data_IF_914293408254
#
_entry.id   IF_914293408254
#
_cell.length_a   1.000
_cell.length_b   1.000
_cell.length_c   1.000
_cell.angle_alpha   90.00
_cell.angle_beta   90.00
_cell.angle_gamma   90.00
#
_symmetry.space_group_name_H-M   'P 1'
#
loop_
_entity.id
_entity.type
_entity.pdbx_description
1 polymer ?
#
# COMPACT_ATOMS: atom_id res chain seq x y z
N UNK A 1 -77.86 20.24 23.11
CA UNK A 1 -78.82 18.87 23.97
C UNK A 1 -78.86 17.73 22.53
N UNK A 2 -77.84 16.84 22.61
CA UNK A 2 -77.52 15.47 21.38
C UNK A 2 -76.58 16.57 20.54
N UNK A 3 -75.75 16.21 20.02
CA UNK A 3 -75.53 14.46 19.06
C UNK A 3 -76.05 14.72 18.17
N UNK A 4 -75.43 14.33 16.71
CA UNK A 4 -73.97 13.87 15.89
C UNK A 4 -73.95 13.78 15.30
N UNK A 5 -73.27 13.35 14.20
CA UNK A 5 -71.74 13.15 13.99
C UNK A 5 -70.49 13.31 12.92
N UNK A 6 -69.34 13.43 13.66
CA UNK A 6 -68.28 13.04 12.23
C UNK A 6 -68.79 13.32 10.87
N UNK A 7 -67.58 14.31 10.07
CA UNK A 7 -66.34 13.84 9.19
C UNK A 7 -65.39 14.84 8.77
N UNK A 8 -64.19 14.49 9.12
CA UNK A 8 -62.80 14.67 8.04
C UNK A 8 -61.72 15.54 8.46
N UNK A 9 -60.97 15.10 8.85
CA UNK A 9 -59.47 15.35 8.50
C UNK A 9 -58.32 14.69 9.80
N UNK A 10 -57.30 14.05 8.91
CA UNK A 10 -56.37 13.27 9.47
C UNK A 10 -54.86 14.21 8.82
N UNK A 11 -54.05 14.73 10.08
CA UNK A 11 -52.38 14.51 9.44
C UNK A 11 -51.86 13.12 10.26
N UNK A 12 -51.29 13.20 9.24
CA UNK A 12 -50.15 11.64 9.74
C UNK A 12 -49.72 11.85 11.06
N UNK A 13 -48.98 10.86 12.10
CA UNK A 13 -48.41 10.78 13.21
C UNK A 13 -46.70 10.94 12.33
N UNK A 14 -46.12 11.68 13.81
CA UNK A 14 -44.42 11.83 13.53
C UNK A 14 -43.79 10.93 13.96
N UNK A 15 -42.95 10.49 13.34
CA UNK A 15 -42.60 8.77 13.37
C UNK A 15 -41.22 9.24 14.06
N UNK A 16 -40.90 8.84 15.74
CA UNK A 16 -39.55 9.56 16.06
C UNK A 16 -38.51 8.61 15.37
N UNK A 17 -37.27 8.97 14.48
CA UNK A 17 -36.26 7.98 14.11
C UNK A 17 -35.06 8.50 14.96
N UNK A 18 -34.37 7.20 15.62
CA UNK A 18 -33.67 7.38 17.20
C UNK A 18 -32.32 8.19 16.45
N UNK A 19 -32.02 8.89 17.33
CA UNK A 19 -31.06 10.16 17.02
C UNK A 19 -29.37 8.83 18.05
N UNK A 20 -28.71 8.78 16.50
CA UNK A 20 -27.66 7.78 16.84
C UNK A 20 -26.88 8.90 17.43
N UNK A 21 -26.61 9.60 18.62
CA UNK A 21 -25.69 10.41 18.81
C UNK A 21 -24.51 9.80 18.61
N UNK A 22 -23.67 10.67 17.46
CA UNK A 22 -22.01 10.00 17.42
C UNK A 22 -21.33 10.24 18.21
N UNK A 23 -21.09 9.67 19.30
CA UNK A 23 -19.90 9.60 20.67
C UNK A 23 -19.08 10.45 20.12
N UNK A 24 -18.65 11.70 20.15
CA UNK A 24 -17.59 12.24 20.03
C UNK A 24 -16.09 11.62 21.04
N UNK A 25 -16.12 10.33 20.99
CA UNK A 25 -14.71 9.89 21.62
C UNK A 25 -13.67 10.95 21.65
N UNK A 26 -13.08 11.15 22.91
CA UNK A 26 -12.00 11.68 23.08
C UNK A 26 -10.68 11.34 22.38
N UNK A 27 -9.85 12.15 21.94
CA UNK A 27 -8.74 11.69 21.06
C UNK A 27 -8.31 11.47 21.85
N UNK A 28 -7.65 9.75 21.45
CA UNK A 28 -6.45 8.68 22.26
C UNK A 28 -5.45 9.85 22.26
N UNK A 29 -4.74 9.84 23.71
CA UNK A 29 -3.57 10.34 23.80
C UNK A 29 -2.11 10.01 22.59
N UNK A 30 -2.12 10.87 21.42
CA UNK A 30 -1.43 10.70 20.21
C UNK A 30 -0.17 9.59 20.72
N UNK A 31 -0.11 8.58 19.99
CA UNK A 31 1.05 7.70 20.27
C UNK A 31 2.14 8.36 20.06
N UNK A 32 3.29 8.15 20.90
CA UNK A 32 4.43 8.31 20.86
C UNK A 32 5.36 8.35 19.28
N UNK A 33 4.84 6.63 18.47
CA UNK A 33 5.22 6.99 17.32
C UNK A 33 4.40 7.94 16.38
N UNK A 34 3.12 7.77 16.45
CA UNK A 34 2.71 9.29 15.88
C UNK A 34 3.35 10.59 15.99
N UNK A 35 3.70 10.98 16.96
CA UNK A 35 4.37 12.00 17.04
C UNK A 35 5.95 11.87 16.73
N UNK A 36 6.51 10.66 16.80
CA UNK A 36 7.79 10.66 16.68
C UNK A 36 7.59 11.33 14.89
N UNK A 37 6.65 10.67 13.97
CA UNK A 37 6.63 10.63 12.49
C UNK A 37 6.08 12.13 12.57
N UNK A 38 5.51 12.82 13.01
CA UNK A 38 4.99 14.28 13.33
C UNK A 38 6.41 15.33 13.19
N UNK A 39 7.26 14.97 14.23
CA UNK A 39 8.09 15.55 14.30
C UNK A 39 9.42 15.09 12.90
N UNK A 40 9.46 14.30 12.51
CA UNK A 40 10.35 13.65 11.01
C UNK A 40 9.71 14.67 9.97
N UNK A 41 8.12 14.93 9.97
CA UNK A 41 7.48 15.30 8.76
C UNK A 41 7.74 17.22 8.88
N UNK A 42 7.55 17.87 10.37
CA UNK A 42 7.24 18.94 10.49
C UNK A 42 9.31 19.35 10.42
N UNK A 43 10.44 18.42 10.27
CA UNK A 43 11.90 18.62 9.74
C UNK A 43 11.99 18.77 8.65
N UNK A 44 11.37 17.82 7.42
CA UNK A 44 11.01 17.77 6.22
C UNK A 44 10.37 18.92 5.90
N UNK A 45 9.90 19.84 6.35
CA UNK A 45 9.30 21.12 5.69
C UNK A 45 10.69 22.27 6.20
N UNK A 46 11.56 22.10 6.95
CA UNK A 46 12.94 23.00 7.48
C UNK A 46 14.09 22.83 6.71
N UNK A 47 14.18 21.27 6.31
CA UNK A 47 15.54 21.11 5.85
C UNK A 47 15.53 19.59 5.10
N UNK A 48 16.25 19.73 4.60
CA UNK A 48 16.94 18.42 3.29
C UNK A 48 16.65 17.34 4.15
N UNK A 49 16.60 15.65 3.84
CA UNK A 49 16.89 14.64 4.50
C UNK A 49 17.94 14.26 4.87
N UNK A 50 19.08 14.73 4.15
CA UNK A 50 20.18 14.53 4.73
C UNK A 50 20.68 14.96 6.28
N UNK A 51 19.77 16.61 6.08
CA UNK A 51 20.94 17.49 7.40
C UNK A 51 20.02 17.22 9.16
N UNK A 52 18.40 15.93 8.31
CA UNK A 52 17.67 16.08 9.89
C UNK A 52 18.16 14.73 10.48
N UNK A 53 19.19 15.17 12.04
CA UNK A 53 19.84 13.94 12.67
C UNK A 53 18.39 13.70 13.71
N UNK A 54 18.89 12.39 13.78
CA UNK A 54 17.76 11.59 15.35
C UNK A 54 17.82 12.32 16.33
N UNK A 55 18.68 12.54 17.01
CA UNK A 55 18.84 13.47 18.26
C UNK A 55 17.70 14.81 17.74
N UNK A 56 17.34 15.34 16.69
CA UNK A 56 17.33 16.58 16.69
C UNK A 56 15.27 16.17 16.20
N UNK A 57 14.98 15.16 15.56
CA UNK A 57 13.52 14.05 15.58
C UNK A 57 13.53 14.02 17.13
N UNK A 58 14.18 13.43 18.10
CA UNK A 58 13.74 13.25 19.86
C UNK A 58 13.31 14.29 20.74
N UNK A 59 14.38 15.65 20.24
CA UNK A 59 14.13 16.60 20.78
C UNK A 59 12.57 17.30 20.36
N UNK A 60 12.62 17.18 18.84
CA UNK A 60 11.21 17.67 18.52
C UNK A 60 9.75 17.19 18.44
N UNK A 61 10.14 15.59 18.64
CA UNK A 61 8.64 14.80 19.43
C UNK A 61 8.39 14.98 20.36
N UNK A 62 9.42 15.84 21.14
CA UNK A 62 9.39 15.80 22.84
C UNK A 62 9.71 14.37 23.53
N UNK A 63 10.88 13.57 22.94
CA UNK A 63 11.01 11.95 23.29
C UNK A 63 12.49 12.06 23.85
N UNK A 64 13.12 11.15 24.61
CA UNK A 64 14.49 10.89 24.98
C UNK A 64 14.80 9.83 23.78
N UNK A 65 16.35 10.16 23.22
CA UNK A 65 17.05 9.24 22.39
C UNK A 65 16.64 7.60 22.61
N UNK A 66 16.33 7.27 23.76
CA UNK A 66 16.30 5.89 24.34
C UNK A 66 14.63 5.47 23.56
N UNK A 67 13.94 6.15 23.85
CA UNK A 67 12.40 6.10 23.71
C UNK A 67 12.28 5.90 21.92
N UNK A 68 12.53 6.97 21.35
CA UNK A 68 12.82 7.12 19.66
C UNK A 68 13.80 5.94 19.34
N UNK A 69 14.87 5.63 19.80
CA UNK A 69 15.52 4.42 19.20
C UNK A 69 14.52 2.94 20.00
N UNK A 70 13.81 2.88 21.11
CA UNK A 70 12.96 1.68 20.68
C UNK A 70 11.56 1.84 20.18
N UNK A 71 11.22 3.29 20.01
CA UNK A 71 10.66 2.76 19.15
C UNK A 71 10.37 2.57 16.89
N UNK A 72 11.61 3.31 17.20
CA UNK A 72 12.11 2.74 15.48
C UNK A 72 13.94 2.98 15.79
N UNK A 73 14.06 1.64 14.57
CA UNK A 73 15.85 1.18 14.61
C UNK A 73 16.17 2.31 13.73
N UNK A 74 15.56 3.61 13.02
CA UNK A 74 16.29 4.88 11.86
C UNK A 74 15.11 5.30 11.35
N UNK A 75 15.83 6.35 10.99
CA UNK A 75 15.39 7.67 10.45
C UNK A 75 13.92 7.23 9.01
N UNK A 76 14.41 5.94 8.33
CA UNK A 76 13.74 5.53 7.43
C UNK A 76 12.72 4.60 8.02
N UNK A 77 12.99 4.15 8.96
CA UNK A 77 11.93 2.99 9.71
C UNK A 77 10.83 3.95 9.95
N UNK A 78 10.78 5.77 10.32
CA UNK A 78 9.92 6.48 10.87
C UNK A 78 9.54 6.55 9.60
N UNK A 79 10.10 7.11 8.11
CA UNK A 79 9.24 7.38 7.16
C UNK A 79 8.46 5.88 6.53
N UNK A 80 8.94 5.39 6.58
CA UNK A 80 8.47 3.59 6.72
C UNK A 80 7.05 3.25 7.70
N UNK A 81 7.04 4.05 8.79
CA UNK A 81 5.73 4.13 9.21
C UNK A 81 4.74 4.69 8.98
N UNK A 82 5.49 6.25 8.15
CA UNK A 82 3.96 6.97 7.54
C UNK A 82 3.79 6.52 6.68
N UNK A 83 4.57 5.39 5.68
CA UNK A 83 4.13 5.14 4.24
C UNK A 83 3.14 3.63 4.44
N UNK A 84 3.54 2.96 5.75
CA UNK A 84 2.38 2.41 6.32
C UNK A 84 0.94 2.59 6.61
N UNK A 85 0.98 3.85 7.37
CA UNK A 85 -0.26 4.54 7.63
C UNK A 85 -1.28 5.00 6.52
N UNK A 86 -0.51 5.26 5.33
CA UNK A 86 -0.87 5.55 4.06
C UNK A 86 -1.36 4.29 3.86
N UNK A 87 -0.65 2.95 3.25
CA UNK A 87 -0.97 1.87 2.83
C UNK A 87 -2.23 1.51 3.67
N UNK A 88 -2.32 1.42 4.68
CA UNK A 88 -3.40 1.08 5.67
C UNK A 88 -5.00 1.98 5.72
N UNK A 89 -4.64 3.09 5.41
CA UNK A 89 -5.69 4.11 4.59
C UNK A 89 -6.44 3.45 3.63
N UNK A 90 -4.98 3.20 2.67
CA UNK A 90 -6.11 2.75 1.01
C UNK A 90 -6.33 1.51 1.33
N UNK A 91 -5.97 0.11 2.28
CA UNK A 91 -6.41 -0.80 2.74
C UNK A 91 -7.77 -0.91 3.29
N UNK A 92 -8.28 0.05 4.08
CA UNK A 92 -9.38 0.34 4.49
C UNK A 92 -10.52 0.43 4.17
N UNK A 93 -9.93 0.81 2.25
CA UNK A 93 -11.32 1.30 1.54
C UNK A 93 -12.18 0.27 0.73
N UNK A 94 -13.18 -0.29 0.54
CA UNK A 94 -13.87 -1.55 -0.01
C UNK A 94 -13.45 -1.12 -1.10
N UNK A 95 -13.36 -2.81 -1.73
CA UNK A 95 -12.52 -2.53 -3.31
C UNK A 95 -13.75 -3.75 -4.10
N UNK A 96 -14.51 -4.38 -3.66
CA UNK A 96 -15.77 -5.22 -4.18
C UNK A 96 -16.46 -4.37 -5.12
N UNK A 97 -16.56 -3.79 -5.71
CA UNK A 97 -17.09 -3.04 -6.49
C UNK A 97 -16.68 -3.07 -7.56
N UNK A 98 -15.07 -3.33 -7.84
CA UNK A 98 -14.79 -3.08 -8.82
C UNK A 98 -14.33 -4.87 -8.94
N UNK A 99 -14.27 -5.48 -8.61
CA UNK A 99 -13.90 -6.91 -8.62
C UNK A 99 -13.71 -7.24 -10.07
N UNK A 100 -14.62 -6.76 -10.82
CA UNK A 100 -14.98 -7.25 -12.43
C UNK A 100 -13.88 -6.64 -13.36
N UNK A 101 -13.43 -5.49 -13.24
CA UNK A 101 -12.87 -4.59 -13.31
C UNK A 101 -11.30 -4.96 -14.48
N UNK A 102 -10.60 -3.93 -15.43
CA UNK A 102 -9.26 -4.53 -15.42
C UNK A 102 -8.79 -4.60 -14.39
N UNK A 103 -7.28 -5.38 -14.34
CA UNK A 103 -6.33 -5.41 -13.37
C UNK A 103 -5.33 -4.20 -13.34
N UNK A 104 -5.19 -3.35 -14.59
CA UNK A 104 -4.98 -2.43 -14.61
C UNK A 104 -5.41 -0.88 -14.03
N UNK A 105 -7.10 -1.18 -13.73
CA UNK A 105 -7.88 -0.08 -13.45
C UNK A 105 -7.91 0.00 -11.71
N UNK A 106 -8.63 -1.51 -11.73
CA UNK A 106 -8.00 -1.56 -9.96
C UNK A 106 -6.79 -1.03 -9.66
N UNK A 107 -5.88 -1.34 -9.95
CA UNK A 107 -4.53 -1.05 -9.40
C UNK A 107 -4.16 0.66 -9.68
N UNK A 108 -4.56 1.22 -10.65
CA UNK A 108 -5.06 2.43 -10.90
C UNK A 108 -5.72 3.41 -9.81
N UNK A 109 -6.59 2.69 -9.21
CA UNK A 109 -7.81 3.29 -8.40
C UNK A 109 -6.72 3.27 -6.73
N UNK A 110 -6.28 2.09 -6.39
CA UNK A 110 -5.67 1.63 -5.56
C UNK A 110 -4.64 2.74 -5.43
N UNK A 111 -3.54 3.21 -6.15
CA UNK A 111 -2.58 4.07 -6.40
C UNK A 111 -3.32 5.54 -6.42
N UNK A 112 -4.16 5.69 -6.91
CA UNK A 112 -4.36 6.89 -6.99
C UNK A 112 -4.86 7.64 -5.35
N UNK A 113 -5.54 6.90 -5.01
CA UNK A 113 -6.07 7.02 -3.59
C UNK A 113 -5.00 6.85 -2.61
N UNK A 114 -3.65 6.44 -2.98
CA UNK A 114 -2.66 6.13 -2.18
C UNK A 114 -1.50 7.82 -2.39
N UNK A 115 -1.86 8.84 -3.51
CA UNK A 115 -1.16 9.62 -4.30
C UNK A 115 -2.41 10.88 -3.51
N UNK A 116 -3.68 10.73 -3.59
CA UNK A 116 -4.08 11.68 -2.73
C UNK A 116 -4.38 11.68 -1.18
N UNK A 117 -3.80 10.29 -0.62
CA UNK A 117 -3.58 10.46 0.89
C UNK A 117 -1.97 10.72 1.27
N UNK A 118 -1.25 10.81 0.16
CA UNK A 118 -0.08 11.62 0.42
C UNK A 118 0.35 13.07 0.00
N UNK A 119 -0.92 13.30 -0.65
CA UNK A 119 -1.05 14.83 -0.69
C UNK A 119 -0.73 15.97 0.26
N UNK A 120 -1.42 15.91 1.18
CA UNK A 120 -1.05 16.62 2.41
C UNK A 120 0.49 16.89 2.80
N UNK A 121 1.07 15.96 2.41
CA UNK A 121 2.94 15.68 2.93
C UNK A 121 3.78 16.16 1.70
N UNK A 122 3.60 16.42 0.50
CA UNK A 122 3.79 16.43 -0.54
C UNK A 122 5.32 17.09 -0.58
N UNK A 123 5.15 18.09 0.39
CA UNK A 123 6.67 19.24 0.26
C UNK A 123 7.70 18.01 1.21
N UNK A 124 7.09 17.77 1.88
CA UNK A 124 8.31 16.98 3.21
C UNK A 124 8.73 15.49 1.93
N UNK A 125 7.78 15.28 1.29
CA UNK A 125 8.07 14.21 0.42
C UNK A 125 8.84 14.48 -0.53
N UNK A 126 9.17 15.60 -1.51
CA UNK A 126 9.63 16.40 -1.97
C UNK A 126 11.61 16.33 -1.28
N UNK A 127 11.86 16.87 -0.24
CA UNK A 127 12.90 17.24 0.65
C UNK A 127 13.36 15.31 0.97
N UNK A 128 12.67 14.07 1.23
CA UNK A 128 13.32 12.99 1.04
C UNK A 128 13.52 12.76 -0.33
N UNK A 129 12.59 12.58 -1.43
CA UNK A 129 13.02 12.54 -2.86
C UNK A 129 14.39 13.12 -3.02
N UNK A 130 14.82 14.39 -2.58
CA UNK A 130 16.20 14.92 -3.27
C UNK A 130 16.93 14.38 -2.48
N UNK A 131 16.85 14.68 -1.27
CA UNK A 131 17.98 14.07 -0.57
C UNK A 131 18.38 12.22 -0.39
N UNK A 132 17.69 11.18 -0.90
CA UNK A 132 17.81 10.01 -1.45
C UNK A 132 18.58 9.96 -2.80
N UNK A 133 18.79 11.38 -3.62
CA UNK A 133 19.09 11.35 -5.03
C UNK A 133 20.69 11.03 -4.52
N UNK A 134 21.42 11.86 -3.54
CA UNK A 134 22.69 11.98 -2.90
C UNK A 134 23.39 10.56 -2.16
N UNK A 135 21.75 9.81 -1.41
CA UNK A 135 21.92 8.86 -0.71
C UNK A 135 21.63 7.51 -1.02
N UNK A 136 22.80 6.45 -2.00
CA UNK A 136 22.06 5.47 -2.26
C UNK A 136 22.08 4.44 -1.78
N UNK A 137 22.45 4.34 -0.40
CA UNK A 137 22.09 3.11 0.60
C UNK A 137 20.90 3.16 1.43
N UNK A 138 20.46 4.52 1.51
CA UNK A 138 18.87 5.25 1.89
C UNK A 138 18.09 4.74 1.14
N UNK A 139 18.24 4.94 0.01
CA UNK A 139 17.58 4.81 -1.46
C UNK A 139 17.14 3.18 -1.67
N UNK A 140 18.51 2.40 -1.47
CA UNK A 140 18.02 0.52 -1.42
C UNK A 140 17.34 0.34 -0.20
N UNK A 141 17.87 0.71 0.95
CA UNK A 141 16.70 0.15 2.22
C UNK A 141 15.37 0.66 1.81
N UNK A 142 14.85 2.26 1.52
CA UNK A 142 13.58 2.52 1.40
C UNK A 142 13.14 2.03 -0.33
N UNK A 143 14.06 1.22 -0.73
CA UNK A 143 13.40 0.31 -2.05
C UNK A 143 12.63 -0.85 -1.57
N UNK A 144 13.46 -1.81 -0.25
CA UNK A 144 12.84 -3.19 0.54
C UNK A 144 11.35 -2.59 0.87
N UNK A 145 11.90 -1.23 1.65
CA UNK A 145 10.02 -0.78 2.36
C UNK A 145 9.24 -0.44 1.04
N UNK A 146 9.45 0.11 -0.45
CA UNK A 146 8.85 0.34 -1.31
C UNK A 146 7.64 -1.20 -1.45
N UNK A 147 9.14 -1.93 -2.37
CA UNK A 147 8.80 -3.34 -2.79
C UNK A 147 7.13 -4.05 -1.85
N UNK A 148 8.03 -4.14 -0.32
CA UNK A 148 6.69 -4.64 0.76
C UNK A 148 5.30 -3.68 0.52
N UNK A 149 5.90 -2.28 0.46
CA UNK A 149 4.55 -1.84 0.12
C UNK A 149 3.66 -1.99 -1.32
N UNK A 150 3.94 -2.07 -2.06
CA UNK A 150 3.51 -2.66 -3.35
C UNK A 150 3.27 -3.85 -3.58
N UNK A 151 3.48 -4.64 -2.84
CA UNK A 151 3.31 -6.18 -2.42
C UNK A 151 1.29 -5.88 -2.06
N UNK A 152 1.38 -4.62 -0.97
CA UNK A 152 -0.26 -4.59 -0.45
C UNK A 152 -0.94 -3.98 -1.68
N UNK A 153 -0.53 -3.12 -2.28
CA UNK A 153 -1.69 -2.41 -3.28
C UNK A 153 -1.60 -3.12 -4.56
N UNK A 154 -0.57 -4.26 -4.80
CA UNK A 154 -0.96 -5.54 -6.04
C UNK A 154 -1.94 -6.27 -5.15
N UNK A 155 -2.23 -6.78 -3.79
CA UNK A 155 -2.90 -7.54 -3.79
C UNK A 155 -4.16 -6.63 -2.80
N UNK A 156 -4.58 -5.50 -2.78
CA UNK A 156 -5.56 -4.78 -2.51
C UNK A 156 -6.50 -4.65 -3.99
N UNK A 157 -5.51 -4.78 -5.39
CA UNK A 157 -6.02 -4.81 -6.68
C UNK A 157 -6.48 -5.84 -7.46
N UNK A 158 -6.52 -7.02 -6.36
CA UNK A 158 -6.88 -8.19 -6.55
C UNK A 158 -5.63 -9.02 -7.73
N UNK A 159 -4.35 -8.51 -7.49
CA UNK A 159 -3.31 -8.86 -8.53
C UNK A 159 -1.96 -9.82 -7.40
N UNK A 160 -1.82 -11.11 -7.95
CA UNK A 160 -0.70 -11.57 -7.13
C UNK A 160 0.31 -11.57 -6.88
N UNK A 161 0.51 -10.83 -5.76
CA UNK A 161 1.88 -10.60 -5.30
C UNK A 161 2.87 -11.80 -4.64
N UNK A 162 2.27 -12.87 -4.55
CA UNK A 162 3.13 -13.76 -4.39
C UNK A 162 4.00 -14.44 -5.06
N UNK A 163 4.94 -15.03 -4.42
CA UNK A 163 6.19 -15.48 -5.04
C UNK A 163 7.01 -14.69 -5.81
N UNK A 164 8.47 -15.18 -6.91
CA UNK A 164 9.53 -14.47 -7.43
C UNK A 164 8.54 -13.95 -8.87
N UNK A 165 7.42 -14.13 -9.16
CA UNK A 165 6.63 -13.06 -10.02
C UNK A 165 5.68 -12.28 -9.10
N UNK A 166 5.38 -12.18 -8.40
CA UNK A 166 4.53 -11.46 -7.20
C UNK A 166 6.14 -10.35 -7.32
N UNK A 167 6.96 -10.46 -6.65
CA UNK A 167 7.86 -9.63 -5.93
C UNK A 167 8.59 -9.44 -7.31
N UNK A 168 8.61 -9.68 -8.41
CA UNK A 168 9.15 -9.18 -9.94
C UNK A 168 7.89 -7.52 -10.07
N UNK A 169 6.48 -8.06 -10.19
CA UNK A 169 5.50 -7.47 -10.27
C UNK A 169 5.95 -5.70 -8.72
N UNK A 170 5.85 -6.55 -7.78
CA UNK A 170 5.71 -5.23 -6.66
C UNK A 170 7.06 -4.68 -7.17
N UNK A 171 8.38 -4.96 -7.27
CA UNK A 171 9.25 -3.92 -8.05
C UNK A 171 9.53 -3.42 -9.26
N UNK A 172 8.63 -3.55 -10.08
CA UNK A 172 7.54 -3.14 -11.42
C UNK A 172 7.17 -1.87 -10.86
N UNK A 173 6.39 -2.21 -10.21
CA UNK A 173 5.18 -1.07 -9.52
C UNK A 173 6.19 -0.05 -8.45
N UNK A 174 6.84 -0.24 -8.07
CA UNK A 174 8.14 0.62 -7.47
C UNK A 174 8.31 1.53 -8.47
N UNK A 175 9.35 1.10 -9.63
CA UNK A 175 9.72 2.04 -10.85
C UNK A 175 8.36 2.68 -11.48
N UNK A 176 7.33 2.18 -11.95
CA UNK A 176 6.31 3.03 -11.98
C UNK A 176 5.87 3.88 -10.99
N UNK A 177 5.50 3.72 -10.06
CA UNK A 177 4.98 4.79 -8.80
C UNK A 177 6.81 5.84 -8.67
N UNK A 178 7.49 5.08 -8.85
CA UNK A 178 8.84 6.25 -8.80
C UNK A 178 9.04 7.32 -10.02
N UNK A 179 8.54 7.10 -11.10
CA UNK A 179 8.34 7.61 -12.64
C UNK A 179 6.90 8.77 -12.25
N UNK A 180 5.70 8.11 -11.57
CA UNK A 180 4.77 8.99 -11.75
C UNK A 180 5.20 9.96 -10.07
N UNK A 181 6.01 9.71 -9.53
CA UNK A 181 6.56 10.54 -8.35
C UNK A 181 6.81 12.18 -8.56
N UNK A 182 7.84 12.04 -9.38
CA UNK A 182 8.20 13.51 -9.77
C UNK A 182 6.83 14.44 -10.16
N UNK A 183 5.86 13.79 -11.16
CA UNK A 183 4.90 14.42 -11.37
C UNK A 183 3.96 14.99 -10.42
N UNK A 184 3.85 14.34 -9.43
CA UNK A 184 2.86 14.06 -7.94
C UNK A 184 3.67 15.23 -7.57
N UNK A 185 4.38 15.52 -7.35
CA UNK A 185 5.49 16.11 -6.45
C UNK A 185 5.32 17.48 -6.74
N UNK A 186 5.01 18.06 -8.25
CA UNK A 186 4.74 19.21 -8.64
C UNK A 186 3.05 19.62 -9.09
N UNK A 187 2.30 18.70 -9.11
CA UNK A 187 0.75 18.62 -9.43
C UNK A 187 0.08 19.09 -8.04
N UNK A 188 -0.36 20.21 -7.85
CA UNK A 188 -0.81 20.88 -7.08
C UNK A 188 -2.21 21.23 -7.30
N UNK A 189 -2.46 21.06 -7.81
CA UNK A 189 -4.56 20.87 -8.44
C UNK A 189 -5.04 19.79 -7.74
N UNK A 190 -6.28 20.44 -6.85
CA UNK A 190 -7.73 19.27 -6.66
C UNK A 190 -8.05 18.06 -7.24
N UNK A 191 -7.47 16.56 -6.90
CA UNK A 191 -8.09 15.77 -7.71
C UNK A 191 -7.09 14.84 -8.51
N UNK A 192 -5.47 15.87 -8.70
CA UNK A 192 -4.28 15.48 -9.09
C UNK A 192 -4.14 14.88 -10.89
N UNK A 193 -4.88 16.06 -11.68
CA UNK A 193 -5.08 15.88 -12.75
C UNK A 193 -3.51 15.21 -13.68
N UNK A 194 -2.62 15.91 -13.18
CA UNK A 194 -1.30 15.38 -13.96
C UNK A 194 -0.66 14.38 -13.39
N UNK A 195 -0.98 13.92 -12.14
CA UNK A 195 -0.38 12.52 -11.81
C UNK A 195 -1.41 11.44 -11.87
N UNK A 196 -2.62 11.94 -12.48
CA UNK A 196 -3.49 10.81 -13.06
C UNK A 196 -3.26 10.41 -14.00
N UNK A 197 -3.19 11.43 -15.41
CA UNK A 197 -2.75 11.26 -16.57
C UNK A 197 -1.44 10.44 -16.65
N UNK A 198 -0.26 10.86 -15.50
CA UNK A 198 1.03 10.37 -15.61
C UNK A 198 1.06 8.61 -15.32
N UNK A 199 0.19 8.24 -14.38
CA UNK A 199 -0.28 6.65 -13.52
C UNK A 199 -1.00 6.22 -14.78
N UNK A 200 -2.15 6.27 -15.71
CA UNK A 200 -2.68 6.06 -16.34
C UNK A 200 -1.56 5.51 -17.51
N UNK A 201 -0.76 6.22 -18.08
CA UNK A 201 -0.13 6.13 -19.16
C UNK A 201 1.18 5.29 -18.56
N UNK A 202 1.73 5.38 -17.57
CA UNK A 202 2.92 4.08 -16.91
C UNK A 202 1.87 2.79 -16.24
N UNK A 203 0.82 3.05 -16.25
CA UNK A 203 0.20 1.57 -15.78
C UNK A 203 0.07 1.10 -17.60
N UNK A 204 -0.61 1.71 -18.27
CA UNK A 204 -0.47 1.04 -19.68
C UNK A 204 0.24 0.55 -20.33
N UNK A 205 1.90 1.67 -20.11
CA UNK A 205 3.05 1.02 -20.97
C UNK A 205 3.61 0.05 -19.74
N UNK A 206 3.00 -0.43 -18.58
CA UNK A 206 3.67 -1.56 -18.00
C UNK A 206 2.94 -3.05 -18.37
N UNK A 207 1.92 -2.85 -18.47
CA UNK A 207 0.45 -4.06 -19.31
C UNK A 207 1.42 -4.07 -20.21
N UNK A 208 1.47 -3.39 -21.07
CA UNK A 208 2.19 -3.57 -22.43
C UNK A 208 3.60 -4.61 -22.38
N UNK A 209 4.16 -4.21 -21.43
CA UNK A 209 5.42 -4.79 -21.08
C UNK A 209 5.33 -6.31 -20.71
N UNK A 210 3.78 -6.68 -19.38
CA UNK A 210 3.84 -7.64 -19.18
C UNK A 210 3.26 -8.85 -20.13
N UNK A 211 2.52 -8.46 -21.27
CA UNK A 211 1.71 -8.90 -22.21
C UNK A 211 2.80 -9.50 -22.80
N UNK A 212 3.88 -8.37 -23.55
CA UNK A 212 5.09 -9.20 -24.04
C UNK A 212 5.87 -10.32 -23.45
N UNK A 213 5.95 -9.94 -21.90
CA UNK A 213 6.77 -10.97 -21.22
C UNK A 213 6.08 -12.41 -21.09
N UNK A 214 5.05 -12.50 -20.83
CA UNK A 214 3.99 -13.70 -20.95
C UNK A 214 4.20 -13.99 -22.56
N UNK A 215 3.90 -13.57 -23.83
CA UNK A 215 4.29 -13.90 -25.09
C UNK A 215 5.49 -14.45 -25.05
N UNK A 216 7.14 -13.70 -24.93
CA UNK A 216 8.21 -14.59 -24.81
C UNK A 216 8.04 -15.11 -24.01
N UNK A 217 7.75 -15.81 -23.24
CA UNK A 217 7.68 -16.57 -21.78
C UNK A 217 6.58 -18.09 -22.46
N UNK A 218 5.75 -17.56 -23.31
CA UNK A 218 5.00 -18.91 -24.70
C UNK A 218 5.91 -19.12 -25.58
N UNK A 219 6.96 -18.33 -26.31
CA UNK A 219 7.47 -18.77 -27.32
C UNK A 219 8.66 -19.37 -26.80
N UNK A 220 9.46 -19.08 -25.41
CA UNK A 220 10.26 -19.57 -24.57
C UNK A 220 9.93 -20.98 -23.90
N UNK A 221 8.45 -20.88 -23.73
CA UNK A 221 8.02 -23.06 -23.16
C UNK A 221 9.21 -23.90 -23.60
N UNK A 222 9.09 -24.31 -24.75
CA UNK A 222 9.63 -25.06 -25.30
C UNK A 222 11.33 -25.60 -25.38
N UNK A 223 11.73 -24.36 -24.86
CA UNK A 223 13.18 -24.53 -25.08
C UNK A 223 13.60 -25.23 -23.75
N UNK A 224 12.86 -24.18 -22.24
CA UNK A 224 12.65 -24.02 -21.20
C UNK A 224 12.59 -25.83 -20.98
N UNK A 225 11.85 -26.61 -21.69
CA UNK A 225 10.97 -28.31 -21.41
C UNK A 225 12.32 -28.98 -22.17
N UNK A 226 13.36 -28.07 -23.02
CA UNK A 226 14.26 -28.85 -23.23
C UNK A 226 15.78 -28.57 -22.69
N UNK A 227 16.21 -27.47 -22.17
CA UNK A 227 16.61 -27.70 -20.80
C UNK A 227 16.72 -28.39 -19.66
N UNK A 228 15.32 -28.59 -19.60
CA UNK A 228 14.90 -29.18 -18.23
C UNK A 228 15.41 -30.44 -17.86
N UNK A 229 14.99 -31.07 -19.08
CA UNK A 229 15.48 -32.40 -19.78
C UNK A 229 16.76 -32.54 -19.68
N UNK A 230 17.33 -31.51 -20.56
CA UNK A 230 18.87 -31.93 -20.53
C UNK A 230 19.69 -31.87 -19.38
N UNK A 231 18.84 -31.44 -18.36
CA UNK A 231 19.50 -30.74 -16.84
C UNK A 231 18.94 -31.75 -15.91
N UNK A 232 18.55 -32.59 -16.31
CA UNK A 232 18.29 -33.80 -15.51
C UNK A 232 17.00 -33.74 -14.41
N UNK A 233 16.39 -32.74 -15.09
CA UNK A 233 15.78 -32.05 -13.35
C UNK A 233 14.38 -32.81 -13.67
N UNK A 234 14.20 -34.09 -13.65
CA UNK A 234 12.79 -35.00 -14.41
C UNK A 234 11.61 -34.37 -12.96
N UNK A 235 10.47 -34.03 -13.33
CA UNK A 235 9.58 -33.81 -12.27
C UNK A 235 8.73 -35.09 -11.74
N UNK A 236 8.91 -35.86 -12.54
CA UNK A 236 8.06 -37.41 -12.19
C UNK A 236 8.63 -38.55 -11.31
N UNK A 237 9.38 -37.93 -9.94
CA UNK A 237 9.80 -39.30 -9.25
C UNK A 237 8.38 -39.47 -8.09
N UNK A 238 7.82 -39.97 -8.01
CA UNK A 238 7.19 -40.07 -7.21
C UNK A 238 7.94 -40.77 -5.39
N UNK A 239 7.40 -39.83 -4.45
CA UNK A 239 7.77 -40.34 -3.07
C UNK A 239 7.34 -41.29 -3.00
N UNK A 240 8.02 -42.33 -3.02
CA UNK A 240 7.91 -43.90 -2.57
C UNK A 240 8.32 -43.63 -0.76
N UNK A 241 7.17 -44.04 -0.02
CA UNK A 241 6.90 -43.75 1.24
C UNK A 241 6.75 -44.89 1.77
N UNK A 242 8.06 -46.23 1.34
CA UNK A 242 8.07 -47.12 2.19
C UNK A 242 8.07 -46.76 3.62
N UNK A 243 7.18 -47.30 4.32
CA UNK A 243 6.24 -47.21 5.44
C UNK A 243 5.69 -48.78 5.97
N UNK A 244 6.06 -49.33 6.61
CA UNK A 244 5.56 -51.03 7.03
C UNK A 244 4.51 -50.72 8.40
N UNK A 245 3.74 -50.70 8.06
CA UNK A 245 2.24 -51.03 9.07
C UNK A 245 2.23 -52.13 9.09
N UNK A 246 2.51 -53.69 9.54
CA UNK A 246 2.66 -55.00 9.85
C UNK A 246 3.51 -55.37 11.00
N UNK A 247 2.68 -54.96 12.39
CA UNK A 247 2.80 -55.58 13.84
C UNK A 247 1.65 -55.29 14.24
N UNK A 248 0.13 -55.81 14.04
CA UNK A 248 -0.78 -55.61 14.79
C UNK A 248 -2.01 -56.98 14.45
N UNK A 249 -1.82 -58.21 14.54
CA UNK A 249 -2.60 -59.30 14.73
C UNK A 249 -1.50 -60.27 15.64
N UNK A 250 -2.45 -61.48 16.55
CA UNK A 250 -2.43 -62.90 16.68
C UNK A 250 -1.12 -62.93 18.24
N UNK A 251 -2.06 -63.37 18.91
CA UNK A 251 -1.76 -64.46 19.95
C UNK A 251 -0.78 -64.09 21.47
#
# INVERSE_FOLDING_TARGET
>A
MAADFNAGATPGAGEAGPGAARLDRPAAPADPKDKIVAALFTLLGEKSWGEIGLYEVAQRAGVSLAELRSAFPSKGAILAAYLRKIDLDVLSHDMRDMADEPARERLFDVLMRRFEAMAPQREALRAVRDGLRTDPLGATALNQVAVSSMQWMLAAAGVNEAGPLGAARAQGLVLVTARVFDTFLRDREPGLPETMKALDEELRKAERWAQRADDLGRLAAPLRSALDRILGRDPRRPRDRSGGDDMASAA
#
